data_IF_881638242136
#
_entry.id   IF_881638242136
#
_cell.length_a   1.000
_cell.length_b   1.000
_cell.length_c   1.000
_cell.angle_alpha   90.00
_cell.angle_beta   90.00
_cell.angle_gamma   90.00
#
_symmetry.space_group_name_H-M   'P 1'
#
loop_
_entity.id
_entity.type
_entity.pdbx_description
1 polymer ?
#
# COMPACT_ATOMS: atom_id res chain seq x y z
N UNK A 1 -15.49 -0.11 0.88
CA UNK A 1 -14.83 -1.22 0.54
C UNK A 1 -14.79 -2.36 1.64
N UNK A 2 -15.23 -3.61 1.62
CA UNK A 2 -14.83 -4.37 3.04
C UNK A 2 -14.00 -5.76 2.62
N UNK A 3 -13.30 -6.13 3.41
CA UNK A 3 -12.24 -7.41 2.84
C UNK A 3 -12.60 -8.26 4.05
N UNK A 4 -12.53 -9.51 3.96
CA UNK A 4 -12.68 -10.26 5.33
C UNK A 4 -12.32 -11.67 5.03
N UNK A 5 -11.25 -11.63 6.11
CA UNK A 5 -9.95 -12.76 5.96
C UNK A 5 -10.48 -14.00 7.07
N UNK A 6 -10.64 -14.65 6.61
CA UNK A 6 -11.45 -16.31 7.59
C UNK A 6 -10.54 -17.63 7.35
N UNK A 7 -9.38 -17.39 8.60
CA UNK A 7 -8.44 -18.59 9.03
C UNK A 7 -7.20 -18.35 7.63
N UNK A 8 -6.99 -17.15 7.55
CA UNK A 8 -6.43 -17.05 6.53
C UNK A 8 -4.47 -17.42 6.54
N UNK A 9 -4.21 -17.73 5.39
CA UNK A 9 -2.91 -18.29 5.94
C UNK A 9 -2.09 -17.80 4.92
N UNK A 10 -0.84 -17.62 4.54
CA UNK A 10 0.17 -17.75 3.95
C UNK A 10 1.56 -18.10 4.05
N UNK A 11 2.38 -19.63 3.10
CA UNK A 11 3.64 -20.05 2.79
C UNK A 11 4.03 -20.36 1.91
N UNK A 12 5.58 -19.99 1.93
CA UNK A 12 6.33 -20.43 0.92
C UNK A 12 6.93 -21.59 1.12
N UNK A 13 6.55 -22.48 -0.16
CA UNK A 13 7.14 -24.21 0.39
C UNK A 13 6.93 -24.29 1.49
N UNK A 14 7.81 -24.88 2.37
CA UNK A 14 7.13 -25.54 4.19
C UNK A 14 6.80 -24.06 5.23
N UNK A 15 7.55 -22.50 4.99
CA UNK A 15 7.78 -21.92 5.96
C UNK A 15 6.23 -21.07 5.85
N UNK A 16 5.70 -21.00 6.75
CA UNK A 16 4.72 -20.20 7.07
C UNK A 16 4.84 -18.64 7.58
N UNK A 17 4.58 -17.83 6.49
CA UNK A 17 4.71 -16.18 7.11
C UNK A 17 4.15 -16.14 7.94
N UNK A 18 2.51 -16.04 7.88
CA UNK A 18 1.31 -15.99 8.53
C UNK A 18 0.55 -17.05 8.32
N UNK A 19 -0.45 -17.11 9.74
CA UNK A 19 -1.86 -18.28 9.71
C UNK A 19 -2.73 -18.18 10.76
N UNK A 20 -3.68 -18.42 10.60
CA UNK A 20 -4.75 -18.37 11.00
C UNK A 20 -5.17 -16.51 11.39
N UNK A 21 -5.28 -15.99 10.50
CA UNK A 21 -5.74 -14.77 10.20
C UNK A 21 -7.15 -14.28 9.92
N UNK A 22 -7.90 -13.99 11.06
CA UNK A 22 -9.38 -13.46 10.91
C UNK A 22 -9.15 -12.24 11.34
N UNK A 23 -9.78 -11.43 9.84
CA UNK A 23 -9.89 -10.26 10.25
C UNK A 23 -11.03 -9.32 9.44
N UNK A 24 -11.64 -8.58 10.27
CA UNK A 24 -12.36 -7.35 9.17
C UNK A 24 -11.94 -6.03 8.98
N UNK A 25 -11.58 -5.95 7.29
CA UNK A 25 -11.10 -4.68 7.39
C UNK A 25 -12.47 -3.90 5.93
N UNK A 26 -12.27 -2.24 6.87
CA UNK A 26 -12.93 -1.74 6.18
C UNK A 26 -13.01 -0.86 6.11
N UNK A 27 -13.46 0.53 4.36
CA UNK A 27 -13.41 1.89 4.23
C UNK A 27 -14.78 2.28 5.54
N UNK A 28 -14.35 3.79 5.69
CA UNK A 28 -12.76 4.51 6.23
C UNK A 28 -12.38 4.47 7.28
N UNK A 29 -11.15 3.39 7.13
CA UNK A 29 -10.70 3.01 8.23
C UNK A 29 -8.49 3.32 7.76
N UNK A 30 -7.62 3.29 8.81
CA UNK A 30 -6.49 3.27 8.65
C UNK A 30 -5.95 1.97 9.53
N UNK A 31 -5.49 0.76 8.91
CA UNK A 31 -4.52 0.03 9.56
C UNK A 31 -3.24 -0.07 9.86
N UNK A 32 -2.77 -0.35 10.67
CA UNK A 32 -0.75 -0.50 10.28
C UNK A 32 -0.75 -1.87 10.66
N UNK A 33 0.17 -2.69 9.71
CA UNK A 33 0.36 -4.02 10.22
C UNK A 33 1.93 -3.39 10.58
N UNK A 34 2.60 -4.00 11.47
CA UNK A 34 4.10 -4.15 12.38
C UNK A 34 4.10 -5.12 12.64
N UNK A 35 5.30 -5.11 12.63
CA UNK A 35 6.35 -6.33 13.23
C UNK A 35 8.44 -6.63 12.86
N UNK A 36 9.25 -7.35 12.93
CA UNK A 36 10.11 -6.96 12.75
C UNK A 36 10.46 -7.07 11.15
N UNK A 37 11.86 -6.57 10.78
CA UNK A 37 12.37 -6.75 9.04
C UNK A 37 12.02 -7.66 8.61
N UNK A 38 11.67 -8.73 7.76
CA UNK A 38 11.26 -10.25 7.39
C UNK A 38 10.25 -10.92 7.88
N UNK A 39 9.66 -10.29 9.01
CA UNK A 39 8.53 -10.63 10.05
C UNK A 39 6.91 -11.15 8.63
N UNK A 40 7.25 -10.99 7.11
CA UNK A 40 6.39 -11.18 6.73
C UNK A 40 5.14 -9.82 6.45
N UNK A 41 5.48 -8.68 6.78
CA UNK A 41 4.25 -7.38 6.63
C UNK A 41 3.91 -7.12 5.52
N UNK A 42 5.10 -7.08 4.69
CA UNK A 42 5.06 -6.76 3.15
C UNK A 42 4.25 -8.00 2.28
N UNK A 43 4.74 -9.31 2.75
CA UNK A 43 3.69 -10.43 2.20
C UNK A 43 2.19 -10.21 2.48
N UNK A 44 1.49 -10.25 3.75
CA UNK A 44 0.31 -9.68 3.98
C UNK A 44 -0.47 -8.59 3.13
N UNK A 45 0.24 -7.42 3.77
CA UNK A 45 -0.01 -6.72 2.54
C UNK A 45 -0.72 -6.99 1.17
N UNK A 46 0.71 -7.48 0.68
CA UNK A 46 0.30 -8.07 -1.14
C UNK A 46 -0.89 -8.89 -1.00
N UNK A 47 -1.27 -9.98 0.07
CA UNK A 47 -2.15 -11.24 0.07
C UNK A 47 -3.54 -10.26 0.06
N UNK A 48 -3.39 -9.33 1.46
CA UNK A 48 -4.45 -8.20 1.15
C UNK A 48 -5.22 -7.54 0.02
N UNK A 49 -4.10 -7.45 -0.69
CA UNK A 49 -4.36 -6.69 -2.37
C UNK A 49 -4.34 -7.19 -3.49
N UNK A 50 -4.78 -9.34 -3.21
CA UNK A 50 -5.02 -9.56 -4.02
C UNK A 50 -4.20 -10.07 -5.07
N UNK A 51 -2.34 -9.74 -4.60
CA UNK A 51 -1.57 -9.72 -5.47
C UNK A 51 -0.94 -11.05 -5.08
N UNK A 52 -1.03 -11.95 -3.72
CA UNK A 52 -0.60 -13.13 -3.63
C UNK A 52 -1.93 -14.23 -3.01
N UNK A 53 -1.87 -15.32 -3.55
CA UNK A 53 -3.16 -16.23 -3.36
C UNK A 53 -2.44 -16.87 -1.62
N UNK A 54 -3.44 -16.89 -0.85
CA UNK A 54 -3.81 -17.25 0.52
C UNK A 54 -3.61 -19.16 0.13
N UNK A 55 -2.55 -19.76 1.27
CA UNK A 55 -2.45 -21.20 0.81
C UNK A 55 -2.80 -21.81 1.61
N UNK A 56 -3.67 -21.28 3.09
CA UNK A 56 -5.12 -21.88 3.63
C UNK A 56 -6.14 -20.75 4.05
N UNK A 57 -7.39 -21.13 4.21
CA UNK A 57 -8.10 -20.24 4.32
C UNK A 57 -8.67 -19.16 3.42
N UNK A 58 -9.17 -18.18 3.37
CA UNK A 58 -10.03 -17.60 2.26
C UNK A 58 -9.88 -15.83 2.89
N UNK A 59 -10.11 -14.89 1.81
CA UNK A 59 -10.31 -13.65 1.65
C UNK A 59 -11.68 -13.59 0.60
N UNK A 60 -11.91 -12.31 1.45
CA UNK A 60 -13.35 -12.27 0.59
C UNK A 60 -13.48 -10.43 0.71
N UNK A 61 -14.05 -10.19 -0.30
CA UNK A 61 -14.14 -8.39 -0.74
C UNK A 61 -15.81 -8.44 -1.50
N UNK A 62 -15.72 -6.66 -0.65
CA UNK A 62 -17.24 -6.41 -1.46
C UNK A 62 -16.76 -4.89 -1.15
N UNK A 63 -17.83 -4.46 -2.34
CA UNK A 63 -18.27 -3.24 -2.65
C UNK A 63 -19.41 -2.56 -1.95
N UNK A 64 -19.80 -2.25 -1.00
CA UNK A 64 -20.96 -2.12 -0.32
C UNK A 64 -21.28 -3.45 0.33
N UNK A 65 -22.66 -4.15 -0.44
CA UNK A 65 -23.55 -5.43 -0.29
C UNK A 65 -23.03 -6.05 -1.38
N UNK A 66 -22.46 -5.92 -2.24
CA UNK A 66 -22.30 -6.55 -3.69
C UNK A 66 -20.71 -7.32 -3.06
N UNK A 67 -20.56 -8.55 -3.53
CA UNK A 67 -19.52 -9.16 -3.47
C UNK A 67 -18.70 -9.48 -4.83
N UNK A 68 -17.12 -9.07 -4.37
CA UNK A 68 -16.13 -8.63 -5.57
C UNK A 68 -15.42 -9.81 -5.76
N UNK A 69 -15.31 -10.57 -7.15
CA UNK A 69 -14.74 -11.38 -7.63
C UNK A 69 -12.49 -11.15 -6.93
N UNK A 70 -11.98 -12.20 -6.54
CA UNK A 70 -11.12 -12.43 -6.65
C UNK A 70 -10.19 -11.20 -7.59
N UNK A 71 -10.35 -11.61 -8.75
CA UNK A 71 -9.77 -11.16 -10.10
C UNK A 71 -9.94 -10.00 -10.63
N UNK A 72 -11.01 -9.44 -9.64
CA UNK A 72 -11.14 -7.88 -10.13
C UNK A 72 -10.62 -7.00 -9.33
N UNK A 73 -10.15 -7.36 -8.05
CA UNK A 73 -9.80 -6.60 -6.70
C UNK A 73 -8.51 -5.54 -7.12
N UNK A 74 -7.76 -6.17 -8.36
CA UNK A 74 -6.62 -5.64 -8.89
C UNK A 74 -7.31 -3.96 -9.32
N UNK A 75 -8.57 -3.64 -9.54
CA UNK A 75 -9.28 -2.21 -9.75
C UNK A 75 -9.28 -1.83 -8.93
N UNK A 76 -9.33 -1.88 -7.74
CA UNK A 76 -10.19 -1.63 -6.44
C UNK A 76 -8.75 -1.30 -5.83
N UNK A 77 -7.41 -1.15 -6.05
CA UNK A 77 -6.44 -0.95 -5.47
C UNK A 77 -5.48 -0.15 -5.53
N UNK A 78 -4.66 0.53 -4.94
CA UNK A 78 -3.37 1.60 -5.15
C UNK A 78 -2.28 0.86 -4.61
N UNK A 79 -1.15 0.43 -4.69
CA UNK A 79 0.02 0.04 -4.35
C UNK A 79 1.25 0.81 -4.25
N UNK A 80 1.68 1.08 -3.10
CA UNK A 80 3.14 1.93 -2.99
C UNK A 80 4.59 1.04 -2.38
N UNK A 81 5.22 0.74 -2.74
CA UNK A 81 6.48 0.01 -1.77
C UNK A 81 7.97 0.57 -2.32
N UNK A 82 8.66 0.18 -1.61
CA UNK A 82 10.27 0.47 -1.81
C UNK A 82 10.70 -0.65 -3.24
N UNK A 83 10.07 -1.79 -3.03
CA UNK A 83 10.77 -2.61 -4.86
C UNK A 83 9.80 -2.21 -5.69
N UNK A 84 8.92 -1.52 -5.84
CA UNK A 84 8.19 -0.93 -7.31
C UNK A 84 8.84 0.08 -7.55
N UNK A 85 9.23 -0.21 -8.95
CA UNK A 85 9.84 0.86 -9.76
C UNK A 85 9.09 1.57 -10.85
N UNK A 86 9.84 2.60 -10.93
CA UNK A 86 8.76 3.53 -11.88
C UNK A 86 9.51 3.66 -13.24
N UNK A 87 8.70 3.85 -13.76
CA UNK A 87 9.60 4.23 -15.36
C UNK A 87 10.28 5.20 -15.47
N UNK A 88 11.79 4.25 -15.37
CA UNK A 88 12.77 5.51 -15.54
C UNK A 88 12.90 6.80 -16.12
N UNK A 89 12.95 6.17 -17.69
CA UNK A 89 13.20 6.60 -18.73
C UNK A 89 12.02 7.84 -19.03
N UNK A 90 11.05 7.83 -18.81
CA UNK A 90 10.13 8.76 -18.57
C UNK A 90 9.84 9.78 -17.87
N UNK A 91 9.65 11.13 -18.37
CA UNK A 91 9.45 12.19 -17.39
C UNK A 91 8.24 12.15 -16.48
N UNK A 92 8.27 12.95 -15.43
CA UNK A 92 7.08 12.37 -14.60
C UNK A 92 6.07 12.72 -15.22
N UNK A 93 5.87 14.02 -15.79
CA UNK A 93 4.37 14.02 -16.48
C UNK A 93 4.04 12.73 -17.76
N UNK A 94 4.86 12.18 -18.30
CA UNK A 94 4.82 11.27 -18.66
C UNK A 94 4.44 9.98 -18.14
N UNK A 95 5.16 9.96 -17.35
CA UNK A 95 4.75 8.63 -16.20
C UNK A 95 3.64 8.52 -15.42
N UNK A 96 2.91 9.88 -14.87
CA UNK A 96 1.78 10.05 -14.77
C UNK A 96 0.59 9.82 -15.22
N UNK A 97 0.74 10.51 -16.86
CA UNK A 97 -0.31 10.24 -17.55
C UNK A 97 -0.35 8.73 -18.22
N UNK A 98 0.86 7.99 -18.29
CA UNK A 98 0.89 6.85 -18.33
C UNK A 98 0.12 5.75 -17.44
N UNK A 99 0.79 6.54 -16.20
CA UNK A 99 -0.28 5.68 -15.09
C UNK A 99 -1.35 5.11 -14.52
N UNK A 100 -2.11 7.06 -14.74
CA UNK A 100 -3.29 7.21 -14.89
C UNK A 100 -4.32 7.13 -16.49
N UNK A 101 -3.61 6.42 -16.98
CA UNK A 101 -4.60 5.76 -18.55
C UNK A 101 -5.33 4.35 -18.21
N UNK A 102 -4.52 3.48 -16.98
CA UNK A 102 -5.22 2.50 -16.19
C UNK A 102 -5.74 2.58 -15.03
N UNK A 103 -5.71 3.91 -14.48
CA UNK A 103 -6.29 3.91 -13.02
C UNK A 103 -6.56 5.18 -12.94
N UNK A 104 -8.12 5.73 -13.15
CA UNK A 104 -8.35 7.00 -12.57
C UNK A 104 -7.57 8.10 -12.24
N UNK A 105 -7.51 9.49 -11.84
CA UNK A 105 -7.37 10.21 -11.19
C UNK A 105 -8.38 10.26 -9.95
N UNK A 106 -8.10 10.70 -8.59
CA UNK A 106 -8.74 11.15 -7.73
C UNK A 106 -9.56 12.35 -8.79
N UNK A 107 -11.03 12.92 -8.17
CA UNK A 107 -11.77 13.47 -8.76
C UNK A 107 -11.34 15.02 -8.39
N UNK A 108 -11.18 15.94 -9.80
CA UNK A 108 -10.60 17.21 -9.56
C UNK A 108 -8.68 17.08 -10.11
N UNK A 109 -8.21 16.05 -9.74
CA UNK A 109 -6.91 15.82 -9.84
C UNK A 109 -6.41 15.57 -11.77
N UNK A 110 -4.99 15.75 -11.62
CA UNK A 110 -4.79 15.83 -13.18
C UNK A 110 -3.05 15.58 -12.92
N UNK A 111 -2.45 15.38 -14.24
CA UNK A 111 -0.68 14.98 -13.82
C UNK A 111 -0.03 16.34 -13.33
N UNK A 112 -0.77 17.65 -13.57
CA UNK A 112 -0.35 19.03 -13.20
C UNK A 112 -0.19 18.90 -12.00
N UNK A 113 -1.46 19.39 -11.53
CA UNK A 113 -2.13 19.33 -9.76
C UNK A 113 -1.06 18.20 -9.56
N UNK A 114 -1.07 16.99 -9.75
CA UNK A 114 -0.32 15.98 -9.09
C UNK A 114 0.92 16.10 -8.62
N UNK A 115 1.73 16.89 -9.84
CA UNK A 115 3.20 17.08 -10.28
C UNK A 115 3.27 18.66 -8.62
N UNK A 116 2.63 19.38 -8.67
CA UNK A 116 2.54 20.83 -8.04
C UNK A 116 2.61 20.28 -6.57
N UNK A 117 1.46 18.97 -6.24
CA UNK A 117 1.16 18.57 -5.26
C UNK A 117 2.66 17.80 -4.20
N UNK A 118 3.10 17.05 -5.10
CA UNK A 118 4.41 16.31 -4.44
C UNK A 118 5.73 17.42 -4.73
N UNK A 119 5.74 18.14 -5.03
CA UNK A 119 6.67 19.44 -4.87
C UNK A 119 7.68 19.54 -5.86
N UNK A 120 7.24 18.64 -7.07
CA UNK A 120 8.43 18.21 -8.27
C UNK A 120 8.30 18.77 -9.62
N UNK A 121 7.38 20.04 -9.51
CA UNK A 121 7.47 20.94 -10.61
C UNK A 121 8.37 21.53 -11.63
N UNK A 122 9.45 21.83 -10.92
CA UNK A 122 10.77 21.85 -11.25
C UNK A 122 11.06 20.99 -11.65
N UNK A 123 10.77 19.85 -11.85
CA UNK A 123 11.07 18.45 -12.25
C UNK A 123 10.68 17.50 -13.84
N UNK A 124 9.29 18.13 -13.64
CA UNK A 124 8.13 17.53 -14.16
C UNK A 124 8.33 17.55 -16.00
N UNK A 125 9.17 18.02 -16.42
CA UNK A 125 9.82 17.27 -17.77
C UNK A 125 11.32 16.92 -17.88
N UNK A 126 11.85 16.55 -16.53
CA UNK A 126 12.77 15.87 -16.47
C UNK A 126 12.76 13.96 -16.23
N UNK A 127 13.80 13.36 -17.11
CA UNK A 127 13.52 11.70 -16.67
C UNK A 127 13.64 11.30 -15.10
N UNK A 128 12.37 10.76 -15.14
CA UNK A 128 13.51 9.99 -13.63
C UNK A 128 14.25 9.26 -13.28
N UNK A 129 15.06 8.85 -14.21
CA UNK A 129 16.31 7.96 -13.75
C UNK A 129 17.10 9.26 -13.05
N UNK A 130 17.11 10.66 -13.51
CA UNK A 130 17.74 12.22 -13.23
C UNK A 130 17.58 11.98 -11.17
N UNK A 131 16.39 11.34 -11.01
CA UNK A 131 15.54 12.00 -9.40
C UNK A 131 16.72 10.88 -8.62
N UNK A 132 16.71 12.21 -7.49
CA UNK A 132 17.10 11.15 -6.02
C UNK A 132 16.32 10.60 -5.67
N UNK A 133 16.72 9.66 -4.70
CA UNK A 133 15.54 8.38 -4.11
C UNK A 133 14.45 9.20 -3.60
N UNK A 134 14.63 10.22 -2.82
CA UNK A 134 13.37 10.98 -1.82
C UNK A 134 12.12 11.23 -3.45
N UNK A 135 12.68 11.23 -4.39
CA UNK A 135 12.06 12.43 -5.31
C UNK A 135 11.26 11.18 -6.08
N UNK A 136 12.13 9.84 -6.15
CA UNK A 136 11.16 8.90 -6.45
C UNK A 136 10.59 8.15 -5.79
N UNK A 137 10.53 8.36 -4.85
CA UNK A 137 9.35 7.79 -3.84
C UNK A 137 8.50 8.74 -3.47
N UNK A 138 8.73 10.08 -3.53
CA UNK A 138 7.71 10.98 -4.10
C UNK A 138 6.51 10.51 -5.07
N UNK A 139 7.29 10.27 -6.08
CA UNK A 139 6.42 10.04 -7.48
C UNK A 139 5.38 8.41 -7.11
N UNK A 140 6.55 7.73 -6.30
CA UNK A 140 5.70 6.60 -5.79
C UNK A 140 4.59 6.44 -5.20
N UNK A 141 5.03 7.66 -3.83
CA UNK A 141 3.74 7.90 -3.43
C UNK A 141 2.49 8.33 -4.09
N UNK A 142 2.85 9.09 -5.01
CA UNK A 142 1.69 10.30 -5.89
C UNK A 142 0.58 9.15 -7.25
N UNK A 143 1.58 8.17 -7.25
CA UNK A 143 1.01 7.08 -8.03
C UNK A 143 0.07 5.88 -7.47
N UNK A 144 0.27 6.03 -6.24
CA UNK A 144 -0.91 5.12 -5.19
C UNK A 144 -2.20 6.10 -4.52
N UNK A 145 -1.40 7.38 -4.02
CA UNK A 145 -2.55 8.27 -3.06
C UNK A 145 -3.18 8.82 -4.41
N UNK A 146 -3.41 9.44 -5.90
CA UNK A 146 -3.83 9.72 -6.07
C UNK A 146 -4.47 8.87 -7.33
N UNK A 147 -4.53 7.82 -7.33
CA UNK A 147 -6.07 6.59 -7.78
C UNK A 147 -6.82 6.82 -6.82
N UNK A 148 -7.88 7.20 -7.66
CA UNK A 148 -9.44 6.53 -7.80
C UNK A 148 -9.61 5.20 -7.86
N UNK A 149 -9.30 4.87 -5.77
CA UNK A 149 -9.09 3.66 -5.34
C UNK A 149 -9.59 3.63 -4.38
N UNK A 150 -10.76 2.56 -3.61
CA UNK A 150 -11.03 2.53 -2.36
C UNK A 150 -10.05 1.49 -1.51
N UNK A 151 -9.02 1.15 -2.21
CA UNK A 151 -8.01 0.35 -1.13
C UNK A 151 -6.59 0.95 -1.62
N UNK A 152 -6.12 1.77 -0.32
CA UNK A 152 -4.63 1.95 -0.39
C UNK A 152 -3.82 1.49 0.18
N UNK A 153 -2.72 0.83 -0.22
CA UNK A 153 -1.80 -0.33 0.10
C UNK A 153 -0.07 0.46 0.18
N UNK A 154 0.51 0.80 1.73
CA UNK A 154 1.62 1.37 1.37
C UNK A 154 2.41 0.48 2.26
N UNK A 155 3.76 -0.05 1.89
CA UNK A 155 4.39 -0.43 2.22
C UNK A 155 5.57 0.25 2.69
N UNK A 156 6.13 0.57 3.95
CA UNK A 156 7.45 1.70 3.88
C UNK A 156 7.64 2.84 3.65
N UNK A 157 6.51 3.41 3.39
CA UNK A 157 6.27 4.56 2.79
C UNK A 157 7.28 6.00 2.50
N UNK A 158 7.40 6.03 3.65
CA UNK A 158 8.56 7.24 3.95
C UNK A 158 10.04 6.79 3.72
N UNK A 159 10.39 5.39 3.04
CA UNK A 159 11.66 4.87 2.65
C UNK A 159 12.31 6.11 1.68
N UNK A 160 13.61 6.72 2.17
CA UNK A 160 14.18 7.52 1.19
C UNK A 160 14.08 9.23 1.84
N UNK A 161 12.87 9.53 2.90
CA UNK A 161 12.50 10.60 2.81
C UNK A 161 13.01 11.00 3.56
N UNK A 162 13.36 12.58 3.43
CA UNK A 162 13.66 13.44 4.50
C UNK A 162 12.19 14.07 5.69
N UNK A 163 12.60 14.88 6.12
CA UNK A 163 11.67 15.83 7.07
C UNK A 163 10.65 16.19 6.22
N UNK A 164 10.72 16.75 5.55
CA UNK A 164 9.77 17.85 4.79
C UNK A 164 9.51 16.47 3.41
N UNK A 165 9.77 15.30 3.20
CA UNK A 165 9.05 14.85 2.34
C UNK A 165 8.01 13.84 3.43
N UNK A 166 8.61 13.04 4.89
CA UNK A 166 7.88 12.89 6.30
C UNK A 166 6.32 13.83 6.05
N UNK A 167 6.37 15.02 6.38
CA UNK A 167 5.51 15.84 6.07
C UNK A 167 4.43 16.21 5.03
N UNK A 168 5.03 15.88 3.94
CA UNK A 168 4.53 15.95 2.66
C UNK A 168 3.56 14.44 2.84
N UNK A 169 4.01 13.10 2.91
CA UNK A 169 3.45 12.31 3.22
C UNK A 169 2.61 12.34 3.90
N UNK A 170 2.41 12.48 5.29
CA UNK A 170 1.36 12.96 6.10
C UNK A 170 -0.14 14.45 5.52
N UNK A 171 0.59 15.16 5.01
CA UNK A 171 -0.53 15.92 4.04
C UNK A 171 -1.27 15.27 2.79
N UNK A 172 -0.55 14.28 2.09
CA UNK A 172 -1.25 13.41 1.59
C UNK A 172 -2.32 12.65 1.83
N UNK A 173 -2.11 12.02 2.64
CA UNK A 173 -2.65 10.69 3.28
C UNK A 173 -3.65 11.86 3.97
N UNK A 174 -3.63 12.21 4.88
CA UNK A 174 -5.12 13.41 5.23
C UNK A 174 -5.52 13.97 4.69
N UNK A 175 -5.48 15.10 3.52
CA UNK A 175 -5.90 15.47 3.03
C UNK A 175 -6.85 14.59 1.62
N UNK A 176 -6.18 13.04 1.23
CA UNK A 176 -6.56 12.17 0.27
C UNK A 176 -6.98 11.14 0.70
N UNK A 177 -6.88 10.45 1.55
CA UNK A 177 -7.27 9.19 1.89
C UNK A 177 -8.64 9.42 3.01
N UNK A 178 -8.70 9.90 3.70
CA UNK A 178 -9.88 10.70 4.43
C UNK A 178 -10.77 8.98 4.25
N UNK A 179 -11.59 9.03 3.64
CA UNK A 179 -12.39 8.01 2.74
C UNK A 179 -12.04 6.61 2.68
N UNK A 180 -11.00 6.36 2.54
CA UNK A 180 -10.55 5.23 1.86
C UNK A 180 -10.35 3.93 3.08
N UNK A 181 -10.23 2.58 2.37
CA UNK A 181 -9.56 2.12 3.42
C UNK A 181 -7.83 2.10 2.74
N UNK A 182 -7.01 2.32 4.38
CA UNK A 182 -5.15 2.87 4.05
C UNK A 182 -5.28 1.69 4.73
N UNK A 183 -4.27 0.84 4.55
CA UNK A 183 -2.98 -0.30 5.08
C UNK A 183 -1.78 0.37 4.90
N UNK A 184 -0.98 0.48 6.19
CA UNK A 184 0.45 0.68 6.25
C UNK A 184 1.38 -0.58 6.79
N UNK A 185 2.12 -0.72 5.95
CA UNK A 185 3.24 -1.96 6.46
C UNK A 185 4.82 -0.99 6.75
N UNK A 186 5.12 -0.84 8.28
CA UNK A 186 6.21 -0.58 8.41
C UNK A 186 5.94 -1.19 10.03
N UNK A 187 7.62 -0.62 10.45
CA UNK A 187 8.23 -0.38 11.91
C UNK A 187 8.30 1.00 12.44
N UNK A 188 8.39 1.66 11.63
CA UNK A 188 8.30 3.37 12.12
C UNK A 188 6.76 3.71 12.43
N UNK A 189 7.12 4.69 13.55
CA UNK A 189 5.48 4.64 14.04
C UNK A 189 5.26 5.81 13.06
N UNK A 190 6.43 7.04 12.43
CA UNK A 190 6.44 7.79 12.22
C UNK A 190 5.41 7.79 10.41
N UNK A 191 5.80 6.98 10.52
CA UNK A 191 4.82 6.58 8.95
C UNK A 191 3.18 6.01 9.51
N UNK A 192 2.78 5.85 10.41
CA UNK A 192 1.48 4.66 10.81
C UNK A 192 0.77 5.35 11.90
N UNK A 193 1.18 6.78 12.35
CA UNK A 193 0.52 7.16 13.57
C UNK A 193 -0.57 7.67 13.54
N UNK A 194 -0.99 7.75 11.96
CA UNK A 194 -2.53 8.41 11.75
C UNK A 194 -3.31 6.70 11.83
N UNK A 195 -3.01 6.17 11.56
CA UNK A 195 -4.00 4.51 11.75
C UNK A 195 -4.95 5.03 13.39
N UNK A 196 -5.76 4.07 12.39
CA UNK A 196 -7.00 4.43 13.53
C UNK A 196 -6.64 2.88 14.60
N UNK A 197 -5.69 1.60 13.87
CA UNK A 197 -5.28 0.04 14.43
C UNK A 197 -4.17 -0.10 14.49
N UNK A 198 -3.35 -0.52 15.09
CA UNK A 198 -2.07 -1.03 15.01
C UNK A 198 -1.86 -3.01 15.07
N UNK A 199 -1.96 -3.66 14.10
CA UNK A 199 -1.99 -4.87 14.22
C UNK A 199 -0.36 -5.51 13.77
N UNK A 200 -0.41 -6.70 15.19
CA UNK A 200 0.97 -6.91 14.79
C UNK A 200 0.97 -8.25 14.14
N UNK A 201 1.77 -8.32 13.27
CA UNK A 201 1.89 -9.53 12.24
C UNK A 201 2.36 -10.81 13.34
N UNK A 202 2.66 -10.61 14.23
CA UNK A 202 2.89 -11.50 15.04
C UNK A 202 1.68 -12.75 15.55
N UNK A 203 1.21 -11.72 15.54
CA UNK A 203 -0.31 -12.31 16.24
C UNK A 203 -1.05 -13.39 15.47
N UNK A 204 -0.45 -13.28 14.13
CA UNK A 204 -0.79 -14.38 12.91
C UNK A 204 0.01 -15.51 13.00
N UNK A 205 0.93 -14.90 13.67
CA UNK A 205 2.70 -16.16 13.25
C UNK A 205 2.23 -17.63 14.29
N UNK A 206 2.16 -18.82 13.73
CA UNK A 206 1.99 -19.93 14.08
C UNK A 206 2.98 -20.01 15.53
N UNK A 207 2.67 -20.47 16.57
CA UNK A 207 3.72 -20.40 17.37
C UNK A 207 4.33 -21.93 16.94
N UNK A 208 5.69 -21.40 16.95
CA UNK A 208 6.55 -23.11 16.59
C UNK A 208 6.72 -23.94 17.96
N UNK A 209 6.11 -24.81 17.20
CA UNK A 209 5.97 -25.91 18.36
C UNK A 209 7.64 -26.31 18.57
N UNK A 210 7.93 -25.80 19.23
CA UNK A 210 9.29 -26.39 20.25
C UNK A 210 9.26 -28.15 19.92
N UNK A 211 10.26 -28.11 19.21
CA UNK A 211 10.53 -29.71 18.47
C UNK A 211 10.96 -29.83 20.26
N UNK A 212 10.56 -29.77 21.05
CA UNK A 212 11.22 -31.73 21.95
C UNK A 212 11.65 -32.58 21.51
N UNK A 213 12.64 -33.06 21.50
CA UNK A 213 13.25 -34.02 21.76
C UNK A 213 12.79 -35.11 21.67
#
# INVERSE_FOLDING_TARGET
MKIKLTNAGKRFNREWIFRHADLELSTPHAYAITGPNGSGKSTFLQTIGGMLQVSEGGIEYAMGNKPLASEEVYNFISFCAPYLDVIEEMTLTEFLQFHFSFKAYLPGMNAQKVTELIGLKHAAHKQIRFYSSGMKQRVKLAQAIFCNTPLVLLDEPCSNLDQQGIELYHFLIRDYCRDRLVMVSSNDEVEYRFCDEVIPITTFKSKSVSASE
#
